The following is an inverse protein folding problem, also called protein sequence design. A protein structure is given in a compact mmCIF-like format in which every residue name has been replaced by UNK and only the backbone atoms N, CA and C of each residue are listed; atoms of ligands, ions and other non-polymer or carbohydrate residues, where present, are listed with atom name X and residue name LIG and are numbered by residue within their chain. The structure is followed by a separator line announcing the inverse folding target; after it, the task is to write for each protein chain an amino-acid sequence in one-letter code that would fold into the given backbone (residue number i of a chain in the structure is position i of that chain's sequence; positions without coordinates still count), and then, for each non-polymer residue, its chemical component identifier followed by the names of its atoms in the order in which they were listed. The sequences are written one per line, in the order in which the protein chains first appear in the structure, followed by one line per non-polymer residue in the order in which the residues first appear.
data_IF_164948583501
#
_entry.id   IF_164948583501
#
_cell.length_a   1.000
_cell.length_b   1.000
_cell.length_c   1.000
_cell.angle_alpha   90.00
_cell.angle_beta   90.00
_cell.angle_gamma   90.00
#
_symmetry.space_group_name_H-M   'P 1'
#
loop_
_entity.id
_entity.type
_entity.pdbx_description
1 polymer ?
#
# COMPACT_ATOMS: atom_id res chain seq x y z
N UNK A 1 2.98 17.35 21.38
CA UNK A 1 4.02 17.24 20.23
C UNK A 1 5.42 16.75 20.30
N UNK A 2 5.65 15.62 19.92
CA UNK A 2 7.17 15.23 19.63
C UNK A 2 7.28 15.07 18.54
N UNK A 3 8.08 16.25 17.78
CA UNK A 3 8.71 16.67 16.72
C UNK A 3 8.99 14.92 16.22
N UNK A 4 8.47 14.42 15.17
CA UNK A 4 9.13 13.21 14.20
C UNK A 4 10.65 13.40 14.10
N UNK A 5 11.76 13.53 14.74
CA UNK A 5 12.73 14.33 14.11
C UNK A 5 13.41 12.95 13.47
N UNK A 6 13.94 12.82 12.53
CA UNK A 6 14.30 11.87 11.48
C UNK A 6 15.51 11.43 12.09
N UNK A 7 16.01 10.25 12.22
CA UNK A 7 17.24 9.70 12.26
C UNK A 7 18.31 10.51 11.95
N UNK A 8 19.29 11.54 12.63
CA UNK A 8 20.42 12.08 12.14
C UNK A 8 21.40 11.22 10.87
N UNK A 9 21.05 9.70 10.34
CA UNK A 9 21.92 9.17 9.91
C UNK A 9 20.95 8.72 8.28
N UNK A 10 20.83 9.37 7.38
CA UNK A 10 20.50 9.14 6.24
C UNK A 10 21.51 9.48 5.15
N UNK A 11 22.68 9.53 5.97
CA UNK A 11 23.95 9.31 4.71
C UNK A 11 23.63 8.32 3.37
N UNK A 12 23.47 8.31 2.37
CA UNK A 12 23.67 7.47 1.46
C UNK A 12 22.13 6.52 1.37
N UNK A 13 21.49 6.65 0.89
CA UNK A 13 19.83 6.38 0.66
C UNK A 13 19.49 4.77 -0.29
N UNK A 14 20.93 4.92 -1.38
CA UNK A 14 20.98 3.78 -2.34
C UNK A 14 21.87 2.11 -1.30
N UNK A 15 21.42 0.87 -1.89
CA UNK A 15 21.67 0.06 -1.31
C UNK A 15 23.12 -0.01 -2.52
N UNK A 16 24.32 -0.71 -1.77
CA UNK A 16 25.38 -0.69 -2.69
C UNK A 16 24.99 -1.70 -4.18
N UNK A 17 25.65 -2.15 -4.99
CA UNK A 17 25.36 -2.77 -6.26
C UNK A 17 25.70 -4.38 -5.50
N UNK A 18 24.47 -5.11 -6.25
CA UNK A 18 24.81 -6.39 -6.08
C UNK A 18 24.27 -6.97 -4.48
N UNK A 19 23.50 -6.14 -3.58
CA UNK A 19 23.47 -6.43 -2.39
C UNK A 19 22.31 -6.90 -2.59
N UNK A 20 21.15 -6.09 -2.89
CA UNK A 20 19.59 -6.38 -3.41
C UNK A 20 19.47 -7.40 -3.70
N UNK A 21 18.55 -7.83 -2.78
CA UNK A 21 18.21 -9.61 -3.07
C UNK A 21 16.39 -9.10 -3.78
N UNK A 22 15.90 -8.42 -3.42
CA UNK A 22 14.33 -7.77 -3.64
C UNK A 22 14.61 -6.44 -4.44
N UNK A 23 14.08 -6.16 -5.92
CA UNK A 23 14.18 -4.97 -6.52
C UNK A 23 12.37 -4.69 -6.49
N UNK A 24 12.09 -3.36 -6.02
CA UNK A 24 10.83 -3.42 -6.58
C UNK A 24 10.33 -1.65 -7.32
N UNK A 25 9.90 -2.05 -7.99
CA UNK A 25 9.51 -1.01 -9.08
C UNK A 25 8.11 -0.36 -8.77
N UNK A 26 8.27 1.31 -8.76
CA UNK A 26 7.22 1.76 -7.97
C UNK A 26 7.19 3.21 -8.56
N UNK A 27 5.87 3.86 -8.44
CA UNK A 27 5.96 5.26 -8.53
C UNK A 27 6.30 5.94 -7.65
N UNK A 28 6.82 6.86 -7.43
CA UNK A 28 6.87 8.13 -6.62
C UNK A 28 6.04 7.52 -5.45
N UNK A 29 6.69 7.98 -4.00
CA UNK A 29 5.58 8.05 -2.64
C UNK A 29 4.51 9.17 -2.73
N UNK A 30 3.51 8.52 -2.87
CA UNK A 30 1.99 9.18 -2.26
C UNK A 30 1.32 8.58 -1.15
N UNK A 31 1.01 9.12 -0.64
CA UNK A 31 -0.48 9.03 0.59
C UNK A 31 -1.54 8.56 0.09
N UNK A 32 -1.78 8.82 -1.16
CA UNK A 32 -2.98 9.29 -1.60
C UNK A 32 -3.68 7.41 -2.43
N UNK A 33 -2.26 6.62 -2.43
CA UNK A 33 -2.68 5.41 -2.84
C UNK A 33 -2.21 4.57 -2.34
N UNK A 34 -3.26 3.19 -1.80
CA UNK A 34 -2.80 1.88 -1.15
C UNK A 34 -1.71 0.90 -1.67
N UNK A 35 -1.73 0.99 -3.22
CA UNK A 35 -0.87 0.22 -3.65
C UNK A 35 0.30 1.06 -3.76
N UNK A 36 0.24 2.15 -3.99
CA UNK A 36 1.83 2.84 -4.08
C UNK A 36 2.37 2.37 -2.14
N UNK A 37 1.74 2.91 -1.53
CA UNK A 37 2.11 2.42 0.31
C UNK A 37 2.22 0.74 0.19
N UNK A 38 1.61 -0.25 -0.16
CA UNK A 38 1.96 -1.33 -0.17
C UNK A 38 3.08 -1.51 -0.58
N UNK A 39 3.47 -1.14 -2.26
CA UNK A 39 4.74 -1.49 -2.71
C UNK A 39 5.98 -0.57 -1.67
N UNK A 40 5.89 0.32 -0.85
CA UNK A 40 6.73 0.49 -0.19
C UNK A 40 7.02 0.03 1.04
N UNK A 41 5.88 -0.39 1.69
CA UNK A 41 5.89 -1.43 2.65
C UNK A 41 6.18 -2.87 2.66
N UNK A 42 6.01 -3.52 1.40
CA UNK A 42 6.98 -4.47 0.79
C UNK A 42 7.99 -4.67 1.02
N UNK A 43 8.91 -3.66 0.66
CA UNK A 43 10.65 -3.13 0.59
C UNK A 43 10.57 -2.77 2.04
N UNK A 44 10.05 -2.11 3.22
CA UNK A 44 10.33 -1.87 4.27
C UNK A 44 10.40 -3.68 5.43
N UNK A 45 9.13 -4.37 5.04
CA UNK A 45 8.98 -5.52 6.02
C UNK A 45 10.18 -6.56 5.69
N UNK A 46 10.43 -6.33 3.70
CA UNK A 46 11.56 -7.29 3.80
C UNK A 46 12.92 -6.72 4.08
N UNK A 47 13.28 -5.54 4.48
CA UNK A 47 14.36 -5.23 5.07
C UNK A 47 14.33 -5.64 6.72
N UNK A 48 13.12 -5.27 7.41
CA UNK A 48 12.98 -5.91 8.42
C UNK A 48 13.62 -7.63 8.58
N UNK A 49 12.80 -7.79 8.03
CA UNK A 49 13.17 -9.54 8.12
C UNK A 49 14.55 -9.70 7.67
N UNK A 50 15.23 -8.78 7.51
CA UNK A 50 16.64 -9.50 7.00
C UNK A 50 17.12 -9.84 5.04
N UNK A 51 16.47 -9.10 4.79
CA UNK A 51 16.16 -9.22 3.06
C UNK A 51 16.83 -7.80 2.23
N UNK A 52 17.90 -7.80 2.09
CA UNK A 52 18.26 -6.59 1.58
C UNK A 52 17.80 -6.08 0.05
N UNK A 53 16.87 -5.28 0.67
CA UNK A 53 15.27 -4.67 -0.43
C UNK A 53 15.59 -3.26 -0.55
N UNK A 54 15.14 -2.90 -1.91
CA UNK A 54 15.54 -1.31 -2.32
C UNK A 54 14.34 -1.10 -3.61
N UNK A 55 13.91 0.22 -3.54
CA UNK A 55 13.14 0.36 -4.21
C UNK A 55 13.49 1.24 -5.67
N UNK A 56 12.65 0.56 -7.17
CA UNK A 56 13.51 1.38 -8.11
C UNK A 56 12.22 2.01 -9.02
N UNK A 57 12.45 3.54 -8.55
CA UNK A 57 11.51 4.55 -9.44
C UNK A 57 11.50 4.22 -10.96
N UNK A 58 9.95 4.50 -11.78
CA UNK A 58 9.80 4.16 -12.71
C UNK A 58 10.01 5.43 -12.80
N UNK A 59 10.70 5.35 -14.85
CA UNK A 59 11.23 6.29 -15.06
C UNK A 59 10.03 7.72 -15.38
N UNK A 60 11.05 8.67 -14.38
CA UNK A 60 10.53 10.35 -14.26
C UNK A 60 9.99 10.42 -12.96
N UNK A 61 10.32 9.17 -12.22
CA UNK A 61 9.40 9.15 -10.46
C UNK A 61 10.88 9.14 -9.95
N UNK A 62 10.45 9.79 -8.77
CA UNK A 62 11.60 10.43 -7.41
C UNK A 62 11.58 9.45 -6.42
N UNK A 63 12.52 8.91 -5.45
CA UNK A 63 12.60 8.50 -4.20
C UNK A 63 12.80 9.37 -2.82
N UNK A 64 12.74 11.14 -2.94
CA UNK A 64 13.04 11.64 -2.43
C UNK A 64 12.43 12.32 -1.32
N UNK A 65 10.72 11.48 -1.20
CA UNK A 65 10.20 11.90 -0.82
C UNK A 65 10.03 11.01 0.28
N UNK A 66 10.52 9.85 0.70
CA UNK A 66 9.77 9.11 1.72
C UNK A 66 9.58 9.46 2.96
N UNK A 67 8.79 8.73 3.61
CA UNK A 67 8.33 8.39 4.90
C UNK A 67 9.39 8.32 5.45
N UNK A 68 9.46 7.99 7.12
CA UNK A 68 9.63 7.54 8.23
C UNK A 68 10.29 5.86 8.04
N UNK A 69 9.80 5.18 6.93
CA UNK A 69 10.16 3.85 6.67
C UNK A 69 11.02 3.72 5.95
N UNK A 70 12.08 2.27 6.56
CA UNK A 70 13.12 1.36 6.51
C UNK A 70 13.23 1.45 4.60
N UNK A 71 13.86 2.20 3.73
CA UNK A 71 13.41 1.83 2.36
C UNK A 71 14.41 2.75 1.97
N UNK A 72 15.06 1.81 0.89
CA UNK A 72 16.32 1.99 -0.22
C UNK A 72 16.23 2.62 -1.11
N UNK A 73 16.44 3.53 -1.79
CA UNK A 73 17.07 3.48 -3.32
C UNK A 73 17.92 2.57 -3.92
N UNK A 74 17.38 2.17 -5.63
CA UNK A 74 18.50 1.03 -6.12
C UNK A 74 18.77 1.69 -7.70
N UNK A 75 19.94 2.08 -7.60
CA UNK A 75 20.21 2.71 -9.29
C UNK A 75 21.55 1.92 -10.04
N UNK A 76 21.86 0.41 -9.62
CA UNK A 76 22.45 -0.40 -9.85
C UNK A 76 22.23 -1.42 -10.68
N UNK A 77 23.09 -2.49 -11.46
CA UNK A 77 23.07 -3.10 -12.29
C UNK A 77 21.96 -4.28 -11.40
N UNK A 78 20.80 -4.98 -12.30
CA UNK A 78 19.74 -6.04 -11.56
C UNK A 78 20.59 -7.35 -11.63
N UNK A 79 21.37 -7.41 -10.51
CA UNK A 79 22.37 -8.96 -11.11
C UNK A 79 21.86 -9.80 -10.15
N UNK A 80 21.02 -10.90 -10.24
CA UNK A 80 20.35 -12.50 -9.52
C UNK A 80 19.12 -11.60 -8.62
N UNK A 81 18.67 -10.57 -8.47
CA UNK A 81 17.72 -9.70 -7.99
C UNK A 81 16.46 -10.52 -8.07
N UNK A 82 15.51 -10.58 -7.43
CA UNK A 82 14.56 -10.84 -7.64
C UNK A 82 13.84 -9.63 -8.11
N UNK A 83 13.00 -9.25 -8.75
CA UNK A 83 12.33 -7.80 -9.34
C UNK A 83 11.09 -8.04 -9.18
N UNK A 84 10.35 -7.11 -8.21
CA UNK A 84 8.43 -7.29 -8.15
C UNK A 84 8.45 -6.00 -8.99
N UNK A 85 7.02 -6.21 -9.84
CA UNK A 85 6.59 -5.17 -10.72
C UNK A 85 4.95 -5.30 -10.15
N UNK A 86 4.41 -3.71 -9.90
CA UNK A 86 3.32 -3.76 -9.47
C UNK A 86 2.53 -4.02 -11.24
N UNK A 87 1.16 -4.38 -11.08
CA UNK A 87 0.19 -4.57 -12.31
C UNK A 87 0.45 -3.63 -13.32
N UNK A 88 0.70 -2.59 -13.05
CA UNK A 88 0.56 -1.48 -14.26
C UNK A 88 1.86 -1.34 -14.77
N UNK A 89 3.04 -2.21 -14.64
CA UNK A 89 4.39 -2.14 -15.51
C UNK A 89 4.12 -3.21 -16.41
N UNK A 90 4.18 -3.27 -17.86
CA UNK A 90 4.33 -4.37 -19.04
C UNK A 90 5.90 -4.73 -18.76
N UNK A 91 5.11 -6.06 -18.80
CA UNK A 91 6.20 -7.16 -19.24
C UNK A 91 7.54 -7.00 -18.13
N UNK A 92 8.75 -7.49 -18.61
CA UNK A 92 9.91 -7.35 -17.79
C UNK A 92 11.14 -6.24 -17.90
N UNK A 93 11.09 -4.89 -17.70
CA UNK A 93 11.30 -4.21 -18.66
C UNK A 93 12.97 -4.21 -17.89
N UNK A 94 13.72 -4.76 -17.16
CA UNK A 94 14.79 -4.86 -16.31
C UNK A 94 15.54 -6.59 -17.09
N UNK A 95 14.45 -7.02 -18.25
CA UNK A 95 15.30 -8.49 -18.03
C UNK A 95 15.83 -9.27 -17.06
N UNK A 96 14.90 -9.39 -16.05
CA UNK A 96 15.63 -9.62 -14.70
C UNK A 96 15.03 -11.25 -15.14
N UNK A 97 15.92 -12.45 -14.74
CA UNK A 97 16.04 -13.64 -14.70
C UNK A 97 15.04 -14.06 -13.82
N UNK A 98 14.58 -13.34 -12.18
CA UNK A 98 13.37 -13.74 -10.91
C UNK A 98 12.41 -13.01 -11.27
N UNK A 99 11.85 -12.85 -11.85
CA UNK A 99 10.10 -11.97 -11.82
C UNK A 99 8.75 -12.41 -10.98
N UNK A 100 8.43 -11.67 -10.05
CA UNK A 100 7.43 -11.23 -9.42
C UNK A 100 6.62 -10.26 -9.56
N UNK A 101 5.41 -10.63 -10.77
CA UNK A 101 4.54 -9.83 -10.53
C UNK A 101 3.01 -9.35 -9.30
N UNK A 102 3.03 -8.64 -9.18
CA UNK A 102 2.38 -8.00 -7.81
C UNK A 102 1.08 -7.61 -7.98
N UNK A 103 -0.25 -8.44 -8.35
CA UNK A 103 -1.35 -7.28 -8.92
C UNK A 103 -2.19 -6.92 -7.66
N UNK A 104 -1.99 -5.17 -7.62
CA UNK A 104 -2.65 -4.64 -6.27
C UNK A 104 -4.19 -3.98 -6.73
N UNK A 105 -4.19 -4.15 -8.35
CA UNK A 105 -5.51 -3.78 -8.48
C UNK A 105 -5.88 -4.90 -10.23
N UNK A 106 -6.84 -4.31 -10.90
CA UNK A 106 -7.13 -5.03 -12.34
C UNK A 106 -5.97 -4.93 -13.17
N UNK A 107 -5.40 -6.19 -13.75
CA UNK A 107 -4.44 -6.52 -14.95
C UNK A 107 -4.95 -5.47 -16.35
N UNK A 108 -4.34 -5.05 -16.53
CA UNK A 108 -4.52 -3.79 -17.97
C UNK A 108 -5.04 -2.63 -16.71
N UNK A 109 -5.79 -2.13 -16.39
CA UNK A 109 -6.89 -1.28 -16.15
C UNK A 109 -6.52 0.07 -15.55
N UNK A 110 -5.26 0.09 -15.17
CA UNK A 110 -4.45 1.26 -15.21
C UNK A 110 -2.92 1.51 -15.58
N UNK A 111 -2.87 0.60 -16.66
CA UNK A 111 -1.62 0.19 -17.44
C UNK A 111 -1.41 -0.98 -17.22
N UNK A 112 -0.05 -1.27 -17.82
CA UNK A 112 0.49 -2.85 -17.96
C UNK A 112 -0.19 -3.64 -18.59
N UNK A 113 -0.23 -5.21 -18.20
CA UNK A 113 -0.70 -6.22 -19.10
C UNK A 113 -1.74 -6.87 -18.46
N UNK A 114 -2.56 -7.40 -19.79
CA UNK A 114 -3.61 -7.88 -19.66
C UNK A 114 -3.64 -9.69 -19.14
N UNK A 115 -2.24 -9.80 -19.46
CA UNK A 115 -1.91 -11.74 -19.75
C UNK A 115 -0.27 -11.43 -19.20
N UNK A 116 0.00 -12.26 -17.90
CA UNK A 116 1.49 -11.94 -17.73
C UNK A 116 2.28 -13.56 -18.33
N UNK A 117 3.52 -13.29 -18.11
CA UNK A 117 3.89 -14.67 -19.21
C UNK A 117 4.30 -15.86 -17.96
N UNK A 118 4.29 -16.92 -18.35
CA UNK A 118 4.33 -18.15 -17.66
C UNK A 118 5.37 -17.90 -16.90
N UNK A 119 6.84 -17.66 -16.60
CA UNK A 119 7.71 -17.63 -16.03
C UNK A 119 7.58 -16.60 -14.65
N UNK A 120 6.82 -15.46 -14.99
CA UNK A 120 6.27 -14.76 -13.74
C UNK A 120 5.76 -15.32 -12.74
N UNK A 121 6.16 -15.33 -11.65
CA UNK A 121 5.35 -16.01 -10.36
C UNK A 121 4.54 -14.86 -10.24
N UNK A 122 3.07 -14.62 -10.00
CA UNK A 122 1.96 -14.15 -9.89
C UNK A 122 1.66 -14.27 -8.27
N UNK A 123 1.42 -13.16 -7.57
CA UNK A 123 0.64 -12.42 -5.94
C UNK A 123 -0.52 -11.36 -6.50
N UNK A 124 -1.54 -11.84 -5.10
CA UNK A 124 -2.34 -10.58 -5.29
C UNK A 124 -2.37 -9.82 -4.00
N UNK A 125 -2.71 -8.50 -3.84
CA UNK A 125 -2.45 -8.15 -2.84
C UNK A 125 -3.95 -8.28 -1.49
N UNK A 126 -5.06 -8.73 -2.01
CA UNK A 126 -6.22 -9.68 -1.42
C UNK A 126 -6.73 -10.45 -2.40
N UNK A 127 -7.45 -10.98 -1.66
CA UNK A 127 -8.43 -12.61 -1.88
C UNK A 127 -9.17 -11.68 -3.22
N UNK A 128 -9.37 -10.88 -3.21
CA UNK A 128 -10.45 -10.49 -3.88
C UNK A 128 -9.86 -10.27 -5.38
N UNK A 129 -8.76 -10.09 -5.71
CA UNK A 129 -7.98 -10.12 -6.66
C UNK A 129 -7.58 -11.36 -7.31
N UNK A 130 -7.84 -12.33 -6.80
CA UNK A 130 -7.15 -13.78 -6.97
C UNK A 130 -7.88 -14.08 -8.65
N UNK A 131 -9.38 -14.36 -8.44
CA UNK A 131 -10.25 -14.28 -9.57
C UNK A 131 -10.06 -13.45 -10.89
N UNK A 132 -9.87 -12.21 -10.92
CA UNK A 132 -9.27 -11.34 -11.78
C UNK A 132 -7.59 -11.46 -12.45
N UNK A 133 -7.14 -12.00 -11.35
CA UNK A 133 -5.75 -12.31 -11.78
C UNK A 133 -5.19 -13.71 -12.49
N UNK A 134 -6.33 -14.82 -11.91
CA UNK A 134 -6.63 -16.15 -12.75
C UNK A 134 -6.90 -15.71 -14.34
N UNK A 135 -7.61 -14.93 -14.62
CA UNK A 135 -7.81 -15.01 -16.00
C UNK A 135 -6.61 -13.72 -16.56
N UNK A 136 -5.77 -13.17 -15.84
CA UNK A 136 -4.38 -12.72 -16.85
C UNK A 136 -3.13 -13.97 -17.37
N UNK A 137 -3.43 -14.96 -16.18
CA UNK A 137 -2.34 -16.03 -15.82
C UNK A 137 -2.92 -17.56 -16.49
N UNK A 138 -1.72 -18.50 -16.93
CA UNK A 138 -1.93 -19.34 -17.33
C UNK A 138 -2.45 -20.87 -16.39
N UNK A 139 -1.98 -20.55 -15.48
CA UNK A 139 -2.18 -21.81 -14.20
C UNK A 139 -2.85 -20.71 -12.69
N UNK A 140 -3.73 -21.06 -12.64
CA UNK A 140 -4.47 -20.54 -11.52
C UNK A 140 -4.16 -20.58 -10.21
N UNK A 141 -3.74 -19.25 -9.57
CA UNK A 141 -3.39 -19.40 -7.93
C UNK A 141 -4.76 -19.43 -7.44
N UNK A 142 -4.53 -20.01 -6.00
CA UNK A 142 -4.72 -19.70 -4.64
C UNK A 142 -4.91 -18.54 -3.71
N UNK A 143 -5.32 -18.62 -2.57
CA UNK A 143 -5.30 -17.72 -1.30
C UNK A 143 -3.82 -18.51 -0.49
N UNK A 144 -2.94 -19.01 -1.03
CA UNK A 144 -1.58 -18.88 -0.70
C UNK A 144 -0.62 -18.24 -1.58
N UNK A 145 -1.22 -17.22 -2.41
CA UNK A 145 -0.47 -16.04 -3.28
C UNK A 145 -1.02 -14.64 -3.00
N UNK A 146 -1.41 -14.67 -1.78
CA UNK A 146 -2.33 -13.73 -0.87
C UNK A 146 -0.81 -13.11 -0.48
N UNK A 147 -0.61 -11.36 -0.85
CA UNK A 147 0.47 -10.90 -0.28
C UNK A 147 0.08 -9.33 0.47
N UNK A 148 -0.52 -9.52 1.07
CA UNK A 148 -0.82 -8.20 2.05
C UNK A 148 -0.30 -7.93 2.81
N UNK A 149 0.12 -6.69 2.88
CA UNK A 149 0.75 -5.63 4.22
C UNK A 149 -0.43 -4.48 4.19
N UNK A 150 -0.16 -4.31 5.48
CA UNK A 150 -1.24 -3.32 6.37
C UNK A 150 -0.74 -1.83 5.72
N UNK A 151 -1.29 -1.36 5.63
CA UNK A 151 -0.73 0.23 5.20
C UNK A 151 -1.31 1.11 6.07
N UNK A 152 -2.84 1.04 6.69
CA UNK A 152 -2.83 2.09 7.55
C UNK A 152 -1.38 2.44 8.96
N UNK A 153 -1.49 3.67 8.62
CA UNK A 153 -0.22 4.17 9.39
C UNK A 153 -0.87 4.81 10.97
N UNK A 154 -0.39 3.39 12.29
CA UNK A 154 -0.81 3.83 13.43
C UNK A 154 -0.91 5.48 13.84
N UNK A 155 0.66 6.22 13.73
CA UNK A 155 0.96 7.50 14.04
C UNK A 155 0.32 8.68 13.30
N UNK A 156 -0.72 8.49 12.28
CA UNK A 156 -0.84 9.32 11.55
C UNK A 156 -2.34 8.81 11.67
N UNK A 157 -3.16 7.63 11.69
CA UNK A 157 -4.53 7.30 11.71
C UNK A 157 -4.91 6.65 12.91
N UNK A 158 -5.16 7.40 13.94
CA UNK A 158 -6.12 6.43 15.29
C UNK A 158 -6.66 7.37 15.76
N UNK A 159 -7.86 6.96 16.79
CA UNK A 159 -9.32 7.84 17.12
C UNK A 159 -8.65 8.31 18.13
N UNK A 160 -9.15 9.69 18.43
CA UNK A 160 -8.94 10.70 19.58
C UNK A 160 -10.19 10.93 19.98
N UNK A 161 -10.97 10.76 21.38
CA UNK A 161 -11.88 10.99 21.56
C UNK A 161 -11.96 12.47 22.17
N UNK A 162 -11.10 13.30 21.79
CA UNK A 162 -10.58 14.25 22.35
C UNK A 162 -10.86 15.78 21.45
N UNK A 163 -10.96 14.67 20.42
CA UNK A 163 -11.33 15.71 19.31
C UNK A 163 -12.70 16.19 18.89
N UNK A 164 -13.52 17.04 18.57
CA UNK A 164 -14.81 17.36 17.95
C UNK A 164 -14.95 16.71 16.91
N UNK A 165 -15.92 16.39 16.31
CA UNK A 165 -16.28 16.39 14.64
C UNK A 165 -17.26 16.94 14.36
N UNK A 166 -16.72 18.04 13.82
CA UNK A 166 -17.11 19.24 13.10
C UNK A 166 -17.41 19.34 12.33
N UNK A 167 -17.14 18.65 11.00
CA UNK A 167 -17.72 18.77 9.71
C UNK A 167 -17.77 17.77 8.83
N UNK A 168 -18.77 17.22 7.63
CA UNK A 168 -18.81 16.48 7.06
C UNK A 168 -17.58 16.04 5.48
N UNK A 169 -17.33 14.76 5.15
CA UNK A 169 -16.46 14.98 4.28
C UNK A 169 -16.93 14.17 2.84
N UNK A 170 -16.08 14.35 1.85
CA UNK A 170 -16.64 13.44 0.58
C UNK A 170 -15.56 13.16 -0.12
N UNK A 171 -15.37 11.78 -0.49
CA UNK A 171 -14.03 11.35 -1.21
C UNK A 171 -14.64 11.02 -2.66
N UNK A 172 -13.58 11.03 -3.57
CA UNK A 172 -14.23 10.86 -5.10
C UNK A 172 -13.10 9.45 -5.62
N UNK A 173 -12.01 10.26 -6.06
CA UNK A 173 -11.37 8.78 -6.18
C UNK A 173 -11.83 8.56 -7.50
N UNK A 174 -11.58 7.01 -7.73
CA UNK A 174 -12.46 6.25 -9.06
C UNK A 174 -13.53 6.44 -9.04
N UNK A 175 -14.66 6.66 -8.40
CA UNK A 175 -15.83 7.64 -7.83
C UNK A 175 -15.89 8.44 -8.81
N UNK A 176 -14.83 9.59 -9.33
CA UNK A 176 -15.16 10.95 -9.53
C UNK A 176 -16.64 10.62 -10.52
N UNK A 177 -16.90 9.66 -11.79
CA UNK A 177 -17.99 9.96 -12.80
C UNK A 177 -18.93 9.96 -11.93
N UNK A 178 -19.16 9.19 -10.93
CA UNK A 178 -20.64 8.59 -10.06
C UNK A 178 -20.60 9.84 -9.32
N UNK A 179 -19.68 10.89 -8.43
CA UNK A 179 -19.88 12.15 -8.31
C UNK A 179 -20.53 13.19 -8.80
N UNK A 180 -20.76 12.80 -10.29
CA UNK A 180 -20.88 14.15 -11.47
C UNK A 180 -22.64 13.36 -11.93
N UNK A 181 -22.59 12.06 -11.78
CA UNK A 181 -24.51 11.98 -11.82
C UNK A 181 -25.18 11.83 -9.99
N UNK A 182 -24.09 12.01 -9.23
CA UNK A 182 -25.30 11.85 -8.01
C UNK A 182 -24.35 12.59 -6.69
N UNK A 183 -24.72 13.94 -7.61
CA UNK A 183 -23.96 15.03 -6.48
C UNK A 183 -24.55 15.05 -5.11
N UNK A 184 -23.69 15.54 -4.22
CA UNK A 184 -24.33 15.54 -2.68
C UNK A 184 -24.66 16.81 -2.66
N UNK A 185 -25.89 17.25 -2.07
CA UNK A 185 -26.82 18.59 -1.79
C UNK A 185 -25.87 20.03 -1.34
N UNK A 186 -25.53 20.38 -2.46
CA UNK A 186 -24.14 21.50 -1.78
C UNK A 186 -24.82 22.51 -0.18
N UNK A 187 -25.90 22.47 -0.06
CA UNK A 187 -26.48 22.98 1.34
C UNK A 187 -25.82 22.22 2.53
N UNK A 188 -25.52 21.10 2.07
CA UNK A 188 -25.03 20.05 3.35
C UNK A 188 -23.40 20.45 3.68
N UNK A 189 -22.72 21.19 2.83
CA UNK A 189 -21.13 22.08 3.32
C UNK A 189 -20.33 21.28 3.24
N UNK A 190 -20.66 19.70 2.90
CA UNK A 190 -19.56 18.91 2.25
C UNK A 190 -18.69 18.55 1.66
N UNK A 191 -17.17 19.05 2.71
CA UNK A 191 -16.09 19.69 1.90
C UNK A 191 -15.86 17.77 1.37
N UNK A 192 -14.75 18.73 0.32
CA UNK A 192 -14.05 16.78 -0.47
C UNK A 192 -12.92 16.85 0.36
N UNK A 193 -12.52 15.77 0.66
CA UNK A 193 -11.44 15.62 1.70
C UNK A 193 -10.11 15.62 0.99
N UNK A 194 -10.00 15.04 -0.76
CA UNK A 194 -9.24 15.04 -1.34
C UNK A 194 -7.91 16.70 -1.04
N UNK A 195 -9.05 17.66 -1.52
CA UNK A 195 -8.48 18.83 -1.25
C UNK A 195 -8.01 19.69 0.26
N UNK A 196 -8.30 18.72 1.19
CA UNK A 196 -8.36 19.42 2.19
C UNK A 196 -6.65 18.16 2.84
N UNK A 197 -6.19 17.29 2.35
CA UNK A 197 -5.47 16.66 2.58
C UNK A 197 -4.06 16.60 1.93
N UNK A 198 -3.08 17.72 2.03
CA UNK A 198 -2.03 17.62 0.93
C UNK A 198 -1.29 16.53 1.54
N UNK A 199 -1.16 16.20 2.46
CA UNK A 199 -0.21 15.29 3.18
C UNK A 199 -1.28 13.90 4.21
N UNK A 200 -0.34 13.01 4.40
CA UNK A 200 -0.35 11.79 5.37
C UNK A 200 -0.89 12.60 6.74
N UNK A 201 -0.23 13.55 7.63
CA UNK A 201 -1.07 14.26 8.65
C UNK A 201 -1.75 14.94 8.48
N UNK A 202 -2.02 15.78 7.47
CA UNK A 202 -3.86 16.48 7.24
C UNK A 202 -4.47 15.43 7.02
N UNK A 203 -4.68 14.61 6.38
CA UNK A 203 -5.46 13.70 6.51
C UNK A 203 -5.58 13.10 7.55
N UNK A 204 -5.18 12.50 8.87
CA UNK A 204 -5.33 11.81 9.95
C UNK A 204 -5.89 13.16 10.77
N UNK A 205 -5.29 14.49 10.62
CA UNK A 205 -5.99 15.53 10.94
C UNK A 205 -7.61 15.56 10.91
N UNK A 206 -7.64 15.98 9.59
CA UNK A 206 -9.27 15.72 8.47
C UNK A 206 -10.02 14.92 9.35
N UNK A 207 -10.04 13.71 9.18
CA UNK A 207 -10.70 12.51 9.43
C UNK A 207 -10.76 12.53 10.60
N UNK A 208 -9.88 13.06 11.74
CA UNK A 208 -10.31 12.99 13.27
C UNK A 208 -11.49 13.82 13.34
N UNK A 209 -11.52 15.04 12.75
CA UNK A 209 -12.98 16.12 12.93
C UNK A 209 -14.13 15.73 11.85
N UNK A 210 -13.68 14.90 10.67
CA UNK A 210 -14.67 14.11 10.26
C UNK A 210 -15.82 13.77 11.07
N UNK A 211 -17.03 13.85 11.18
CA UNK A 211 -18.43 12.94 11.46
C UNK A 211 -19.17 12.06 10.66
N UNK A 212 -18.94 12.23 9.22
CA UNK A 212 -19.52 10.98 7.90
C UNK A 212 -18.32 11.49 6.87
N UNK A 213 -18.19 10.19 6.54
CA UNK A 213 -17.55 10.47 5.35
C UNK A 213 -17.88 9.66 3.79
N UNK A 214 -18.60 10.57 3.30
CA UNK A 214 -19.77 9.90 1.89
C UNK A 214 -18.35 9.50 1.30
N UNK A 215 -18.19 8.38 0.37
CA UNK A 215 -17.53 8.22 -0.36
C UNK A 215 -18.23 7.79 -1.75
N UNK A 216 -17.85 7.87 -2.49
CA UNK A 216 -18.12 7.49 -4.16
C UNK A 216 -17.12 6.17 -4.79
N UNK A 217 -16.42 5.74 -3.68
CA UNK A 217 -15.73 4.65 -4.41
C UNK A 217 -15.39 3.63 -3.07
N UNK A 218 -16.16 2.61 -3.03
CA UNK A 218 -15.98 1.44 -2.54
C UNK A 218 -14.71 1.14 -2.15
N UNK A 219 -13.71 0.76 -2.90
CA UNK A 219 -12.57 0.16 -3.09
C UNK A 219 -11.52 0.95 -2.36
N UNK A 220 -11.39 1.42 -1.32
CA UNK A 220 -10.46 2.39 -1.07
C UNK A 220 -10.18 1.89 0.68
N UNK A 221 -8.98 2.19 0.87
CA UNK A 221 -8.55 2.15 2.19
C UNK A 221 -8.86 3.37 3.32
N UNK A 222 -9.18 4.77 2.58
CA UNK A 222 -9.61 5.45 3.09
C UNK A 222 -10.58 5.44 3.54
N UNK A 223 -11.77 4.07 3.65
CA UNK A 223 -13.12 3.75 4.42
C UNK A 223 -12.40 2.71 5.29
N UNK A 224 -11.38 2.39 5.45
CA UNK A 224 -10.95 2.25 6.92
C UNK A 224 -9.83 2.89 7.82
N UNK A 225 -9.22 3.77 7.15
CA UNK A 225 -8.83 5.18 7.67
C UNK A 225 -9.68 5.86 8.65
N UNK A 226 -10.93 6.06 7.72
CA UNK A 226 -11.93 6.70 8.32
C UNK A 226 -12.70 6.28 9.90
N UNK A 227 -12.62 5.06 9.40
CA UNK A 227 -13.76 4.25 10.17
C UNK A 227 -12.62 3.61 11.74
N UNK A 228 -11.57 4.27 11.34
CA UNK A 228 -10.69 3.71 12.49
C UNK A 228 -10.74 5.15 13.15
N UNK A 229 -10.56 6.19 12.51
CA UNK A 229 -10.93 7.97 13.18
C UNK A 229 -12.44 8.06 13.76
N UNK A 230 -13.43 7.00 14.10
CA UNK A 230 -14.49 7.49 14.55
C UNK A 230 -15.66 7.97 13.33
N UNK A 231 -14.96 8.21 12.08
CA UNK A 231 -16.18 8.53 11.05
C UNK A 231 -17.22 7.67 11.12
N UNK A 232 -18.64 7.77 10.79
CA UNK A 232 -19.52 7.24 10.34
C UNK A 232 -18.99 7.20 8.64
N UNK A 233 -19.14 5.83 8.13
CA UNK A 233 -18.87 5.92 6.52
C UNK A 233 -19.92 5.49 5.73
N UNK A 234 -20.39 6.29 4.67
CA UNK A 234 -21.13 6.10 3.94
C UNK A 234 -20.70 6.03 2.36
N UNK A 235 -21.14 4.44 1.72
CA UNK A 235 -20.95 4.30 0.03
C UNK A 235 -22.08 4.47 -0.81
N UNK A 236 -22.13 5.09 -2.29
CA UNK A 236 -23.02 5.58 -3.05
C UNK A 236 -22.42 3.90 -3.93
N UNK A 237 -23.85 3.60 -4.43
CA UNK A 237 -24.24 2.82 -5.38
C UNK A 237 -24.28 3.19 -6.78
N UNK A 238 -24.01 2.59 -8.24
CA UNK A 238 -24.45 2.64 -9.07
C UNK A 238 -26.09 3.35 -9.36
N UNK A 239 -27.07 3.20 -8.06
CA UNK A 239 -28.43 3.61 -8.48
C UNK A 239 -28.42 4.99 -7.79
N UNK A 240 -26.94 5.81 -6.95
CA UNK A 240 -27.59 6.53 -6.11
C UNK A 240 -28.04 6.26 -4.55
N UNK A 241 -27.73 4.56 -4.29
CA UNK A 241 -28.07 4.66 -3.15
C UNK A 241 -26.85 4.46 -1.69
N UNK A 242 -27.21 5.49 -1.00
CA UNK A 242 -25.78 5.03 0.11
C UNK A 242 -25.97 3.97 1.25
N UNK A 243 -25.08 3.05 1.44
CA UNK A 243 -24.61 2.35 2.03
C UNK A 243 -24.02 2.41 3.35
N UNK A 244 -23.84 1.64 4.52
CA UNK A 244 -22.74 1.43 5.36
C UNK A 244 -21.88 0.09 4.77
N UNK A 245 -20.62 0.90 4.46
CA UNK A 245 -19.92 -0.20 3.41
C UNK A 245 -19.33 -1.56 4.50
N UNK A 246 -19.55 -1.27 6.06
CA UNK A 246 -19.28 -2.66 6.88
C UNK A 246 -20.37 -3.65 6.74
N UNK A 247 -21.55 -3.24 5.75
CA UNK A 247 -22.75 -4.17 6.08
C UNK A 247 -23.32 -4.85 4.48
N UNK A 248 -22.48 -3.83 3.93
CA UNK A 248 -23.63 -3.91 2.40
C UNK A 248 -22.88 -4.68 1.56
N UNK A 249 -23.67 -5.47 0.47
CA UNK A 249 -22.87 -6.88 -0.19
C UNK A 249 -22.21 -6.18 -1.70
N UNK A 250 -21.85 -4.70 -1.65
CA UNK A 250 -21.48 -4.10 -3.16
C UNK A 250 -20.24 -4.53 -3.49
N UNK A 251 -20.28 -5.13 -4.47
CA UNK A 251 -19.23 -6.36 -4.82
C UNK A 251 -18.13 -5.20 -5.35
N UNK A 252 -17.67 -4.26 -5.16
CA UNK A 252 -16.28 -3.42 -5.37
C UNK A 252 -16.09 -2.97 -3.85
N UNK A 253 -16.77 -3.63 -3.03
CA UNK A 253 -16.22 -3.37 -1.81
C UNK A 253 -14.77 -3.89 -0.88
N UNK A 254 -14.34 -2.96 -0.18
CA UNK A 254 -13.27 -3.02 0.65
C UNK A 254 -13.37 -3.92 1.44
N UNK A 255 -12.24 -5.39 1.13
CA UNK A 255 -12.37 -5.93 2.86
C UNK A 255 -12.35 -5.47 4.00
N UNK A 256 -13.22 -5.72 4.56
CA UNK A 256 -13.31 -5.48 6.00
C UNK A 256 -12.82 -6.46 7.04
N UNK A 257 -11.85 -6.48 7.56
CA UNK A 257 -11.06 -7.65 8.38
C UNK A 257 -11.62 -7.53 9.83
N UNK A 258 -12.26 -8.76 10.20
CA UNK A 258 -12.48 -8.68 11.47
C UNK A 258 -12.21 -7.65 12.59
N UNK A 259 -12.56 -6.76 13.61
CA UNK A 259 -11.63 -6.58 14.33
C UNK A 259 -10.58 -5.12 14.10
N UNK A 260 -10.62 -4.82 13.02
CA UNK A 260 -9.68 -4.21 12.17
C UNK A 260 -9.70 -2.47 12.82
N UNK A 261 -10.39 -2.26 13.28
CA UNK A 261 -10.40 -0.89 14.37
C UNK A 261 -9.40 -1.52 15.28
N UNK A 262 -8.91 -2.55 16.39
CA UNK A 262 -8.11 -3.29 17.08
C UNK A 262 -7.04 -3.30 16.63
N UNK A 263 -7.29 -4.32 15.45
CA UNK A 263 -5.62 -5.15 14.84
C UNK A 263 -4.81 -3.86 13.90
N UNK A 264 -5.34 -3.15 13.51
CA UNK A 264 -4.48 -2.21 12.52
C UNK A 264 -3.23 -1.84 12.88
N UNK A 265 -2.94 -1.52 14.49
CA UNK A 265 -1.89 -1.25 14.39
C UNK A 265 -1.11 -2.44 14.72
N UNK A 266 -1.21 -3.67 15.22
CA UNK A 266 -0.69 -4.44 15.16
C UNK A 266 -0.24 -5.16 13.80
N UNK A 267 -1.14 -5.19 12.69
CA UNK A 267 -1.05 -5.59 11.43
C UNK A 267 -0.11 -4.44 10.44
N UNK A 268 -0.02 -3.11 10.51
CA UNK A 268 1.04 -2.25 9.94
C UNK A 268 2.45 -2.60 10.41
N UNK A 269 2.68 -3.46 11.71
CA UNK A 269 4.02 -3.80 12.51
C UNK A 269 4.26 -5.01 11.93
N UNK A 270 3.55 -6.20 11.30
CA UNK A 270 3.61 -7.45 11.15
C UNK A 270 4.30 -7.74 9.64
N UNK A 271 5.78 -8.28 10.24
CA UNK A 271 6.40 -8.96 8.79
C UNK A 271 6.36 -10.38 8.83
N UNK A 272 5.49 -11.01 9.46
CA UNK A 272 5.21 -12.45 9.44
C UNK A 272 5.33 -12.87 8.15
N UNK A 273 3.81 -11.95 6.99
CA UNK A 273 4.05 -12.28 6.06
C UNK A 273 5.12 -12.49 5.29
N UNK A 274 6.10 -12.10 5.03
CA UNK A 274 7.20 -12.12 4.58
C UNK A 274 7.94 -13.23 4.43
N UNK A 275 7.82 -14.35 5.75
CA UNK A 275 8.01 -16.01 5.67
C UNK A 275 7.34 -16.60 4.57
N UNK A 276 5.71 -16.27 4.80
CA UNK A 276 5.32 -16.70 3.82
C UNK A 276 5.55 -16.56 2.30
N UNK A 277 5.27 -15.33 2.15
CA UNK A 277 6.35 -14.84 0.57
C UNK A 277 7.37 -15.47 0.53
N UNK A 278 8.66 -15.77 1.18
CA UNK A 278 9.43 -16.01 0.81
C UNK A 278 9.30 -17.93 0.42
N UNK A 279 8.75 -18.73 1.18
CA UNK A 279 8.36 -19.54 0.99
C UNK A 279 7.53 -20.43 -0.45
N UNK A 280 6.94 -19.42 -0.84
CA UNK A 280 6.36 -19.57 -2.37
C UNK A 280 6.98 -19.32 -3.59
N UNK A 281 8.29 -18.95 -3.27
CA UNK A 281 9.63 -18.66 -4.27
C UNK A 281 10.55 -19.61 -4.37
N UNK A 282 10.69 -19.99 -5.89
CA UNK A 282 11.57 -21.13 -5.42
C UNK A 282 12.95 -21.27 -5.03
N UNK A 283 13.27 -22.39 -4.66
CA UNK A 283 13.94 -23.10 -3.74
C UNK A 283 15.49 -22.55 -4.71
N UNK A 284 15.24 -22.76 -5.87
CA UNK A 284 16.16 -22.34 -6.79
C UNK A 284 17.04 -20.84 -6.81
N UNK A 285 16.05 -20.07 -6.33
CA UNK A 285 16.16 -18.47 -6.26
C UNK A 285 17.13 -18.31 -5.41
N UNK A 286 18.10 -16.75 -5.50
CA UNK A 286 19.62 -16.75 -4.40
C UNK A 286 18.53 -15.87 -3.61
N UNK A 287 17.76 -16.51 -2.65
CA UNK A 287 17.13 -15.59 -1.53
C UNK A 287 17.43 -16.31 -0.16
N UNK A 288 18.37 -15.60 0.74
CA UNK A 288 19.27 -15.93 1.75
C UNK A 288 18.43 -14.63 2.85
N UNK A 289 18.88 -15.15 4.20
CA UNK A 289 18.94 -13.82 4.96
C UNK A 289 20.62 -13.79 5.58
N UNK A 290 20.65 -12.30 5.36
CA UNK A 290 22.36 -11.74 5.31
C UNK A 290 22.26 -11.19 6.73
N UNK A 291 23.01 -11.86 7.85
CA UNK A 291 23.33 -12.04 9.27
C UNK A 291 23.65 -10.33 9.18
N UNK A 292 24.79 -9.81 8.46
CA UNK A 292 25.42 -8.41 8.23
C UNK A 292 24.13 -7.31 8.31
N UNK A 293 23.55 -8.16 7.20
CA UNK A 293 22.15 -6.70 7.42
C UNK A 293 21.56 -6.94 8.91
N UNK A 294 20.88 -8.01 9.17
CA UNK A 294 20.10 -7.86 10.28
C UNK A 294 20.72 -7.17 11.25
N UNK A 295 22.24 -7.13 11.51
CA UNK A 295 22.77 -6.30 12.67
C UNK A 295 23.10 -4.93 12.29
N UNK A 296 22.64 -4.53 10.62
CA UNK A 296 22.59 -2.99 10.33
C UNK A 296 21.05 -2.79 10.89
N UNK A 297 20.03 -3.12 10.47
CA UNK A 297 19.21 -2.97 10.61
C UNK A 297 19.02 -2.86 12.50
N UNK A 298 19.44 -3.68 12.73
CA UNK A 298 18.96 -3.83 14.15
C UNK A 298 19.40 -2.37 14.85
N UNK A 299 20.96 -2.19 14.70
CA UNK A 299 21.23 -1.02 15.05
C UNK A 299 20.84 0.48 14.52
N UNK A 300 19.96 0.33 13.16
CA UNK A 300 19.42 1.58 12.95
C UNK A 300 17.93 1.59 13.69
N UNK A 301 17.85 0.55 14.41
CA UNK A 301 16.30 0.36 14.94
C UNK A 301 16.61 0.79 16.12
N UNK A 302 18.08 0.37 17.36
CA UNK A 302 17.85 0.59 18.13
C UNK A 302 18.37 2.39 19.14
N UNK A 303 18.88 3.12 17.98
CA UNK A 303 19.30 4.01 18.57
C UNK A 303 18.19 4.95 18.96
N UNK A 304 18.23 5.61 20.01
CA UNK A 304 16.84 6.21 20.59
C UNK A 304 16.70 7.43 19.78
N UNK A 305 15.64 7.66 19.32
CA UNK A 305 15.06 8.85 19.18
C UNK A 305 15.28 10.15 20.00
N UNK A 306 16.43 10.46 19.67
CA UNK A 306 16.41 11.89 20.67
C UNK A 306 16.20 12.81 19.97
#
# INVERSE_FOLDING_TARGET
MKHLRLPKHQINRFLPNGQAQFLIVTPSFTHRSAGVRALYRLCHHLNRSGYPSAVIPMPGQSIADYSSWFVYGYAGEINNAVVIYPEIISGNPYEATHVVRWVLNEPGLLGGDKYYADNEIVFVYDSQKIDIANTAIKTAIGSNRVLWVGVVDPDIIYPDPRVEKIFDCSFFNKGYPLSLRFPLDPSLGVKRIEDLTPDAVSLGNVLRQTRTLYSYDHYSNILREAAICGCEVRVIDSKGVWHDPEHCDCQLNIVWSPDFRRTYKSQFHDSSIIHRFISQLPSSWPIHRRSWYRRLISALTREPFS
#
